data_IF_423705379082
#
_entry.id   IF_423705379082
#
_cell.length_a   1.000
_cell.length_b   1.000
_cell.length_c   1.000
_cell.angle_alpha   90.00
_cell.angle_beta   90.00
_cell.angle_gamma   90.00
#
_symmetry.space_group_name_H-M   'P 1'
#
loop_
_entity.id
_entity.type
_entity.pdbx_description
1 polymer ?
#
# COMPACT_ATOMS: atom_id res chain seq x y z
N UNK A 1 18.29 83.97 -72.81
CA UNK A 1 18.83 82.96 -72.26
C UNK A 1 17.96 82.80 -71.22
N UNK A 2 16.88 81.69 -71.27
CA UNK A 2 15.98 80.99 -70.25
C UNK A 2 16.33 80.60 -68.90
N UNK A 3 16.14 81.51 -67.33
CA UNK A 3 16.52 81.37 -66.44
C UNK A 3 15.63 80.48 -65.54
N UNK A 4 15.60 79.10 -65.99
CA UNK A 4 14.45 78.10 -65.57
C UNK A 4 15.30 77.97 -64.10
N UNK A 5 13.97 78.68 -63.20
CA UNK A 5 14.27 78.26 -62.04
C UNK A 5 13.96 76.66 -61.62
N UNK A 6 15.25 75.87 -61.90
CA UNK A 6 14.31 74.41 -61.02
C UNK A 6 14.76 74.62 -59.68
N UNK A 7 13.26 74.50 -59.38
CA UNK A 7 12.76 74.72 -57.67
C UNK A 7 13.64 73.40 -57.61
N UNK A 8 14.22 73.09 -56.50
CA UNK A 8 14.33 71.87 -55.47
C UNK A 8 13.72 70.85 -55.86
N UNK A 9 14.23 69.83 -56.39
CA UNK A 9 13.88 68.36 -56.54
C UNK A 9 12.99 67.57 -55.80
N UNK A 10 13.43 67.80 -54.43
CA UNK A 10 12.83 67.40 -53.24
C UNK A 10 11.50 68.17 -52.95
N UNK A 11 10.82 69.19 -53.56
CA UNK A 11 9.87 69.95 -53.93
C UNK A 11 9.16 69.28 -54.66
N UNK A 12 9.37 69.24 -55.77
CA UNK A 12 8.80 68.42 -56.68
C UNK A 12 8.51 66.85 -56.61
N UNK A 13 9.25 66.19 -55.91
CA UNK A 13 8.78 64.93 -55.05
C UNK A 13 8.03 65.53 -54.29
N UNK A 14 7.73 66.39 -53.00
CA UNK A 14 6.47 66.32 -52.69
C UNK A 14 5.42 66.68 -52.81
N UNK A 15 5.10 67.38 -54.15
CA UNK A 15 4.27 67.56 -55.11
C UNK A 15 3.69 66.25 -55.79
N UNK A 16 4.54 65.34 -56.41
CA UNK A 16 4.09 64.06 -57.24
C UNK A 16 3.57 63.61 -56.02
N UNK A 17 3.67 63.14 -55.20
CA UNK A 17 3.28 62.64 -53.66
C UNK A 17 1.88 62.58 -53.39
N UNK A 18 1.77 63.92 -53.26
CA UNK A 18 0.57 64.43 -53.48
C UNK A 18 -1.14 64.26 -54.40
N UNK A 19 0.35 64.52 -55.62
CA UNK A 19 -1.13 64.21 -56.76
C UNK A 19 -1.47 62.94 -56.84
N UNK A 20 -0.12 61.33 -56.51
CA UNK A 20 -0.20 60.49 -56.69
C UNK A 20 -1.64 60.10 -55.70
N UNK A 21 -1.76 60.61 -54.06
CA UNK A 21 -2.40 60.66 -53.41
C UNK A 21 -4.00 60.83 -53.52
N UNK A 22 -4.01 62.08 -54.67
CA UNK A 22 -5.54 62.29 -54.76
C UNK A 22 -6.07 61.68 -56.11
N UNK A 23 -4.96 61.40 -56.90
CA UNK A 23 -5.56 60.21 -58.18
C UNK A 23 -5.76 58.93 -57.62
N UNK A 24 -5.27 58.39 -56.65
CA UNK A 24 -5.50 57.63 -55.87
C UNK A 24 -7.38 57.52 -55.05
N UNK A 25 -7.67 58.87 -54.51
CA UNK A 25 -8.50 58.89 -53.92
C UNK A 25 -10.06 59.42 -54.93
N UNK A 26 -9.46 59.99 -55.70
CA UNK A 26 -10.47 59.87 -57.31
C UNK A 26 -10.65 58.12 -58.04
N UNK A 27 -9.95 57.64 -57.71
CA UNK A 27 -10.10 56.05 -58.40
C UNK A 27 -10.64 55.33 -57.50
N UNK A 28 -11.14 55.74 -56.34
CA UNK A 28 -11.83 54.50 -55.40
C UNK A 28 -11.08 53.34 -54.97
N UNK A 29 -9.93 53.52 -54.78
CA UNK A 29 -8.87 52.34 -54.83
C UNK A 29 -8.17 53.13 -53.10
N UNK A 30 -9.33 52.76 -51.95
CA UNK A 30 -8.09 53.48 -50.46
C UNK A 30 -7.23 52.53 -50.18
N UNK A 31 -5.86 53.32 -49.52
CA UNK A 31 -4.99 52.66 -49.18
C UNK A 31 -5.33 52.46 -47.99
N UNK A 32 -5.57 50.79 -47.62
CA UNK A 32 -6.12 50.48 -45.87
C UNK A 32 -5.01 50.54 -45.20
N UNK A 33 -5.74 52.05 -44.63
CA UNK A 33 -5.11 52.63 -43.28
C UNK A 33 -6.07 53.49 -42.49
N UNK A 34 -6.35 52.13 -41.59
CA UNK A 34 -7.41 53.09 -40.13
C UNK A 34 -8.88 52.25 -40.56
N UNK A 35 -9.30 51.48 -39.70
CA UNK A 35 -10.54 51.05 -38.91
C UNK A 35 -11.89 50.93 -39.76
N UNK A 36 -12.00 49.38 -39.85
CA UNK A 36 -13.95 49.35 -39.62
C UNK A 36 -14.81 49.30 -40.51
N UNK A 37 -15.17 48.48 -41.46
CA UNK A 37 -16.56 48.50 -41.70
C UNK A 37 -16.87 47.68 -43.32
N UNK A 38 -16.92 46.34 -42.80
CA UNK A 38 -17.59 45.17 -43.33
C UNK A 38 -17.51 45.17 -45.29
N UNK A 39 -16.78 44.70 -45.69
CA UNK A 39 -17.24 43.57 -46.77
C UNK A 39 -17.64 41.86 -45.89
N UNK A 40 -18.44 42.10 -44.90
CA UNK A 40 -18.57 40.80 -44.03
C UNK A 40 -19.80 39.87 -44.48
N UNK A 41 -20.51 40.17 -45.53
CA UNK A 41 -21.84 39.04 -46.08
C UNK A 41 -21.28 38.21 -46.42
N UNK A 42 -19.79 37.78 -47.22
CA UNK A 42 -19.33 36.62 -48.00
C UNK A 42 -18.29 35.85 -47.49
N UNK A 43 -18.17 35.99 -45.84
CA UNK A 43 -17.49 35.00 -45.44
C UNK A 43 -18.01 34.08 -44.01
N UNK A 44 -19.74 34.18 -44.29
CA UNK A 44 -20.17 32.86 -43.04
C UNK A 44 -20.59 32.06 -43.36
N UNK A 45 -19.86 31.55 -44.58
CA UNK A 45 -20.26 29.90 -44.90
C UNK A 45 -19.28 30.32 -43.66
N UNK A 46 -19.38 28.64 -42.86
CA UNK A 46 -18.59 28.13 -41.60
C UNK A 46 -17.67 27.24 -42.76
N UNK A 47 -16.69 27.91 -43.54
CA UNK A 47 -15.47 26.96 -43.65
C UNK A 47 -15.21 26.76 -42.76
N UNK A 48 -15.37 25.42 -42.15
CA UNK A 48 -14.67 24.32 -41.50
C UNK A 48 -13.06 24.54 -42.23
N UNK A 49 -12.02 25.24 -41.87
CA UNK A 49 -11.03 25.24 -42.63
C UNK A 49 -10.29 23.58 -42.65
N UNK A 50 -10.51 23.58 -43.15
CA UNK A 50 -9.74 22.04 -43.64
C UNK A 50 -8.23 22.35 -44.15
N UNK A 51 -7.85 21.90 -42.49
CA UNK A 51 -6.55 21.65 -42.16
C UNK A 51 -5.74 20.70 -43.13
N UNK A 52 -5.23 21.22 -44.34
CA UNK A 52 -4.95 20.89 -45.06
C UNK A 52 -4.12 18.86 -44.96
N UNK A 53 -4.18 17.72 -45.38
CA UNK A 53 -4.27 16.44 -45.02
C UNK A 53 -2.79 16.32 -44.91
N UNK A 54 -2.02 17.32 -45.37
CA UNK A 54 -0.54 17.42 -45.23
C UNK A 54 -0.05 17.97 -43.71
N UNK A 55 -0.85 18.76 -43.03
CA UNK A 55 -1.28 19.37 -41.63
C UNK A 55 -1.32 18.44 -40.83
N UNK A 56 -2.43 17.61 -41.03
CA UNK A 56 -3.00 16.14 -40.33
C UNK A 56 -2.08 15.51 -40.37
N UNK A 57 -1.46 14.84 -41.22
CA UNK A 57 -0.37 13.78 -41.25
C UNK A 57 0.88 14.27 -40.37
N UNK A 58 1.38 15.28 -41.01
CA UNK A 58 2.68 16.31 -39.48
C UNK A 58 2.31 15.92 -38.19
N UNK A 59 0.67 16.40 -37.99
CA UNK A 59 0.45 16.23 -36.57
C UNK A 59 0.09 14.98 -35.87
N UNK A 60 -0.49 13.90 -37.13
CA UNK A 60 -0.27 12.43 -36.15
C UNK A 60 0.88 12.09 -36.25
N UNK A 61 2.13 12.27 -37.15
CA UNK A 61 3.38 11.76 -36.86
C UNK A 61 3.61 12.09 -35.74
N UNK A 62 3.96 13.24 -35.25
CA UNK A 62 4.29 14.01 -34.29
C UNK A 62 3.84 13.60 -33.10
N UNK A 63 2.59 12.90 -33.09
CA UNK A 63 1.85 12.62 -32.08
C UNK A 63 2.40 11.08 -32.05
N UNK A 64 2.57 10.35 -32.85
CA UNK A 64 3.09 8.88 -32.70
C UNK A 64 4.97 9.25 -32.43
N UNK A 65 5.58 10.11 -32.74
CA UNK A 65 7.25 10.45 -31.65
C UNK A 65 7.29 10.03 -30.52
N UNK A 66 5.85 11.07 -29.77
CA UNK A 66 5.63 11.00 -28.66
C UNK A 66 5.35 10.12 -28.06
N UNK A 67 4.78 9.14 -28.61
CA UNK A 67 4.08 7.61 -28.05
C UNK A 67 5.70 6.83 -28.24
N UNK A 68 6.18 6.78 -29.30
CA UNK A 68 7.67 6.23 -29.50
C UNK A 68 8.64 6.55 -27.96
N UNK A 69 8.54 7.89 -27.94
CA UNK A 69 8.98 8.51 -26.65
C UNK A 69 8.74 8.03 -25.53
N UNK A 70 7.60 6.63 -25.73
CA UNK A 70 7.48 6.61 -24.13
C UNK A 70 6.31 7.83 -23.21
N UNK A 71 5.99 9.18 -23.73
CA UNK A 71 5.15 10.47 -23.14
C UNK A 71 4.43 9.95 -23.01
N UNK A 72 3.16 10.13 -22.02
CA UNK A 72 1.92 9.98 -22.35
C UNK A 72 1.16 11.25 -23.27
N UNK A 73 -0.06 11.02 -24.09
CA UNK A 73 -0.79 12.12 -24.49
C UNK A 73 -1.60 13.09 -23.86
N UNK A 74 -1.29 14.44 -24.05
CA UNK A 74 -2.13 15.29 -23.54
C UNK A 74 -3.86 15.12 -24.21
N UNK A 75 -4.73 15.56 -23.20
CA UNK A 75 -5.87 15.57 -24.03
C UNK A 75 -6.26 16.50 -25.11
N UNK A 76 -5.57 17.39 -25.13
CA UNK A 76 -5.40 17.65 -27.14
C UNK A 76 -5.60 16.70 -28.44
N UNK A 77 -4.38 16.11 -27.73
CA UNK A 77 -3.40 15.10 -28.79
C UNK A 77 -4.83 13.89 -29.09
N UNK A 78 -5.43 13.17 -27.69
CA UNK A 78 -6.13 12.72 -27.86
C UNK A 78 -7.50 12.91 -28.43
N UNK A 79 -8.16 14.06 -28.12
CA UNK A 79 -9.24 14.79 -29.39
C UNK A 79 -8.80 14.91 -30.33
N UNK A 80 -7.61 15.22 -30.88
CA UNK A 80 -7.08 15.26 -32.10
C UNK A 80 -6.95 13.85 -33.21
N UNK A 81 -6.40 12.98 -32.59
CA UNK A 81 -6.56 11.61 -32.69
C UNK A 81 -7.89 10.95 -33.38
N UNK A 82 -9.03 11.79 -31.86
CA UNK A 82 -10.36 11.08 -32.05
C UNK A 82 -10.96 11.67 -33.51
N UNK A 83 -10.84 12.92 -34.01
CA UNK A 83 -11.49 13.46 -35.11
C UNK A 83 -10.62 12.69 -36.26
N UNK A 84 -9.64 12.82 -36.51
CA UNK A 84 -8.64 12.18 -37.34
C UNK A 84 -8.10 10.94 -37.91
N UNK A 85 -8.03 10.19 -36.94
CA UNK A 85 -7.22 9.22 -36.84
C UNK A 85 -8.24 7.97 -35.84
N UNK A 86 -9.64 7.67 -35.84
CA UNK A 86 -9.99 6.80 -34.84
C UNK A 86 -9.47 5.52 -34.38
N UNK A 87 -9.41 4.93 -35.37
CA UNK A 87 -8.32 3.20 -35.22
C UNK A 87 -6.95 3.68 -34.69
N UNK A 88 -5.94 4.54 -34.62
CA UNK A 88 -5.24 5.19 -34.00
C UNK A 88 -5.52 5.15 -32.41
N UNK A 89 -6.63 6.16 -32.25
CA UNK A 89 -7.46 6.70 -31.08
C UNK A 89 -7.53 5.17 -30.07
N UNK A 90 -8.27 4.31 -30.68
CA UNK A 90 -8.60 2.90 -30.02
C UNK A 90 -7.42 2.06 -29.34
N UNK A 91 -6.30 1.92 -30.38
CA UNK A 91 -5.09 1.76 -29.91
C UNK A 91 -4.47 2.63 -28.93
N UNK A 92 -4.63 3.60 -28.45
CA UNK A 92 -3.49 4.68 -28.03
C UNK A 92 -4.58 4.38 -26.15
N UNK A 93 -5.90 4.29 -26.57
CA UNK A 93 -6.37 4.25 -25.29
C UNK A 93 -6.46 2.64 -24.59
N UNK A 94 -5.85 1.82 -25.40
CA UNK A 94 -5.59 0.39 -24.87
C UNK A 94 -4.51 0.31 -24.10
N UNK A 95 -3.61 1.27 -24.64
CA UNK A 95 -2.29 1.00 -24.43
C UNK A 95 -2.39 2.33 -22.94
N UNK A 96 -2.61 2.77 -22.91
CA UNK A 96 -2.63 3.99 -21.84
C UNK A 96 -3.39 3.08 -20.90
N UNK A 97 -4.52 2.08 -20.55
CA UNK A 97 -5.26 0.87 -19.95
C UNK A 97 -3.84 0.17 -19.76
N UNK A 98 -3.35 -0.61 -20.73
CA UNK A 98 -2.21 -1.52 -20.43
C UNK A 98 -1.74 -1.15 -19.35
N UNK A 99 -0.94 0.53 -19.88
CA UNK A 99 0.42 0.93 -18.76
C UNK A 99 -0.01 1.36 -17.40
N UNK A 100 -1.81 1.62 -17.14
CA UNK A 100 -2.49 1.68 -15.81
C UNK A 100 -2.25 0.60 -15.00
N UNK A 101 -2.39 -0.89 -15.67
CA UNK A 101 -2.56 -2.06 -15.33
C UNK A 101 -1.33 -2.44 -15.09
N UNK A 102 -0.19 -2.18 -15.66
CA UNK A 102 1.12 -2.75 -15.28
C UNK A 102 1.70 -1.59 -14.05
N UNK A 103 1.48 -0.27 -14.18
CA UNK A 103 1.42 0.27 -13.00
C UNK A 103 1.60 0.06 -11.74
N UNK A 104 -0.41 -0.38 -11.80
CA UNK A 104 -0.85 -0.95 -10.30
C UNK A 104 -0.11 -2.08 -9.73
N UNK A 105 0.10 -3.11 -11.12
CA UNK A 105 0.86 -4.15 -10.41
C UNK A 105 2.33 -4.18 -9.93
N UNK A 106 2.88 -3.12 -10.22
CA UNK A 106 4.44 -2.71 -10.00
C UNK A 106 4.13 -2.23 -8.81
N UNK A 107 2.99 -1.42 -8.41
CA UNK A 107 2.64 -1.04 -7.10
C UNK A 107 2.16 -2.23 -5.75
N UNK A 108 1.54 -3.46 -6.47
CA UNK A 108 1.25 -4.05 -5.37
C UNK A 108 2.12 -5.02 -5.37
N UNK A 109 3.28 -5.51 -6.17
CA UNK A 109 4.38 -6.13 -5.91
C UNK A 109 5.13 -5.70 -4.43
N UNK A 110 5.41 -6.81 -3.60
CA UNK A 110 5.82 -6.57 -2.13
C UNK A 110 7.18 -6.26 -2.23
N UNK A 111 7.92 -7.24 -2.79
CA UNK A 111 9.49 -7.43 -3.09
C UNK A 111 10.15 -6.67 -4.83
N UNK A 112 11.39 -6.95 -4.45
CA UNK A 112 11.62 -6.86 -5.48
C UNK A 112 12.00 -7.52 -6.74
N UNK A 113 11.85 -9.13 -6.42
CA UNK A 113 11.64 -10.27 -6.91
C UNK A 113 10.85 -10.41 -8.00
N UNK A 114 9.42 -9.93 -7.51
CA UNK A 114 8.14 -10.07 -7.42
C UNK A 114 7.84 -8.71 -8.60
N UNK A 115 8.84 -7.93 -8.88
CA UNK A 115 9.19 -6.75 -9.79
C UNK A 115 9.66 -7.15 -11.13
N UNK A 116 10.53 -8.27 -10.56
CA UNK A 116 11.56 -8.60 -11.76
C UNK A 116 10.94 -9.57 -12.69
N UNK A 117 10.22 -10.32 -11.87
CA UNK A 117 8.96 -11.71 -12.71
C UNK A 117 7.79 -10.79 -13.25
N UNK A 118 7.47 -9.74 -12.44
CA UNK A 118 6.06 -9.25 -13.39
C UNK A 118 7.09 -8.45 -14.36
N UNK A 119 8.25 -7.88 -14.69
CA UNK A 119 8.89 -7.35 -15.80
C UNK A 119 8.35 -7.98 -16.72
N UNK A 120 9.45 -9.34 -16.07
CA UNK A 120 9.99 -10.31 -17.18
C UNK A 120 8.54 -10.95 -17.86
N UNK A 121 7.56 -11.18 -17.15
CA UNK A 121 6.21 -11.81 -17.53
C UNK A 121 5.61 -11.02 -18.88
N UNK A 122 5.95 -9.39 -18.75
CA UNK A 122 4.89 -8.54 -19.63
C UNK A 122 5.81 -8.47 -20.32
N UNK A 123 7.01 -8.41 -20.89
CA UNK A 123 8.32 -8.69 -22.14
C UNK A 123 7.68 -10.16 -22.47
N UNK A 124 7.38 -11.29 -21.95
CA UNK A 124 7.13 -12.07 -22.45
C UNK A 124 5.79 -11.96 -23.39
N UNK A 125 4.22 -11.84 -22.81
CA UNK A 125 3.78 -10.89 -23.17
C UNK A 125 3.38 -10.28 -24.18
N UNK A 126 5.12 -9.47 -24.33
CA UNK A 126 4.85 -8.77 -25.54
C UNK A 126 5.68 -9.45 -26.50
N UNK A 127 6.53 -10.44 -26.60
CA UNK A 127 7.21 -11.51 -27.54
C UNK A 127 6.09 -11.87 -27.89
N UNK A 128 5.06 -12.82 -27.45
CA UNK A 128 4.54 -13.28 -27.78
C UNK A 128 3.25 -13.04 -28.74
N UNK A 129 2.69 -11.40 -28.45
CA UNK A 129 1.62 -10.72 -29.35
C UNK A 129 2.64 -9.88 -30.25
N UNK A 130 4.06 -9.80 -30.25
CA UNK A 130 4.66 -8.94 -31.40
C UNK A 130 4.56 -9.57 -33.05
N UNK A 131 4.14 -10.93 -33.21
CA UNK A 131 3.93 -11.34 -34.57
C UNK A 131 2.47 -11.13 -34.87
N UNK A 132 1.33 -10.40 -34.22
CA UNK A 132 0.17 -9.99 -34.94
C UNK A 132 -0.18 -8.54 -34.68
N UNK A 133 1.03 -7.62 -34.35
CA UNK A 133 0.84 -6.35 -33.61
C UNK A 133 1.29 -5.88 -35.24
N UNK A 134 1.27 -4.79 -35.46
CA UNK A 134 2.29 -3.95 -36.13
C UNK A 134 3.08 -3.79 -35.63
N UNK A 135 4.68 -3.77 -36.36
CA UNK A 135 5.71 -3.49 -35.50
C UNK A 135 6.55 -1.75 -35.24
N UNK A 136 5.52 -0.60 -35.85
CA UNK A 136 5.62 0.56 -35.29
C UNK A 136 5.09 0.61 -33.80
N UNK A 137 4.03 -0.21 -33.63
CA UNK A 137 2.98 0.11 -32.25
C UNK A 137 3.78 -0.91 -31.30
N UNK A 138 4.32 -2.28 -31.52
CA UNK A 138 5.04 -3.28 -30.65
C UNK A 138 6.16 -2.66 -29.85
N UNK A 139 6.74 -1.20 -30.97
CA UNK A 139 7.83 -0.80 -30.32
C UNK A 139 7.19 0.87 -29.24
N UNK A 140 6.05 1.38 -29.85
CA UNK A 140 5.67 2.07 -28.65
C UNK A 140 4.93 1.44 -28.08
N UNK A 141 4.65 0.08 -27.46
CA UNK A 141 3.90 -0.56 -26.42
C UNK A 141 5.10 -0.99 -25.41
N UNK A 142 6.53 -1.21 -26.01
CA UNK A 142 7.69 -1.40 -25.38
C UNK A 142 8.36 -0.34 -24.30
N UNK A 143 8.15 0.60 -25.33
CA UNK A 143 8.31 2.15 -25.12
C UNK A 143 7.73 2.33 -23.82
N UNK A 144 6.26 2.43 -23.32
CA UNK A 144 5.63 2.96 -22.75
C UNK A 144 5.56 2.08 -21.41
N UNK A 145 5.79 0.45 -21.57
CA UNK A 145 6.45 -0.46 -20.50
C UNK A 145 7.40 0.23 -19.40
N UNK A 146 8.52 0.25 -20.35
CA UNK A 146 9.50 1.06 -20.01
C UNK A 146 9.71 2.36 -19.03
N UNK A 147 9.17 3.16 -19.36
CA UNK A 147 8.63 3.90 -18.80
C UNK A 147 7.94 4.31 -18.29
N UNK A 148 7.09 3.06 -17.71
CA UNK A 148 6.02 2.89 -16.56
C UNK A 148 7.40 2.47 -15.66
N UNK A 149 8.58 1.24 -15.85
CA UNK A 149 8.98 0.87 -14.90
C UNK A 149 9.90 1.87 -14.35
N UNK A 150 10.31 3.12 -15.78
CA UNK A 150 11.43 4.04 -15.12
C UNK A 150 10.65 5.15 -13.71
N UNK A 151 9.35 4.99 -14.27
CA UNK A 151 8.68 5.82 -13.03
C UNK A 151 8.44 5.12 -11.79
N UNK A 152 8.42 3.78 -11.81
CA UNK A 152 8.37 3.13 -10.70
C UNK A 152 9.73 2.29 -10.09
N UNK A 153 10.58 2.72 -10.95
CA UNK A 153 11.77 2.43 -10.12
C UNK A 153 12.73 3.17 -9.02
N UNK A 154 12.52 4.20 -8.38
CA UNK A 154 12.35 4.67 -7.10
C UNK A 154 11.88 4.05 -5.82
N UNK A 155 10.82 3.34 -5.76
CA UNK A 155 9.73 2.66 -5.45
C UNK A 155 9.96 1.02 -5.32
N UNK A 156 10.74 0.77 -6.39
CA UNK A 156 11.19 -0.62 -6.49
C UNK A 156 12.67 -0.57 -5.66
N UNK A 157 13.30 -0.21 -5.40
CA UNK A 157 14.50 0.13 -5.12
C UNK A 157 14.14 0.18 -3.55
N UNK A 158 13.12 0.70 -2.99
CA UNK A 158 13.15 0.78 -1.54
C UNK A 158 12.27 -0.78 -0.87
N UNK A 159 12.19 -1.55 -1.77
CA UNK A 159 10.96 -2.95 -1.23
C UNK A 159 12.17 -3.70 -1.03
N UNK A 160 11.97 -4.50 0.15
CA UNK A 160 13.28 -5.42 0.39
C UNK A 160 13.09 -6.88 -0.54
N UNK A 161 14.41 -7.51 -0.74
CA UNK A 161 13.73 -8.98 -1.42
C UNK A 161 13.44 -9.74 -0.71
N UNK A 162 13.07 -10.95 -1.83
CA UNK A 162 12.77 -12.01 -0.86
C UNK A 162 12.90 -12.63 0.44
N UNK A 163 14.23 -12.84 -0.27
CA UNK A 163 15.18 -13.62 0.83
C UNK A 163 15.05 -12.88 2.36
N UNK A 164 14.49 -11.43 2.39
CA UNK A 164 15.41 -10.57 3.88
C UNK A 164 14.20 -10.73 4.29
N UNK A 165 12.88 -10.61 3.97
CA UNK A 165 11.78 -11.44 4.59
C UNK A 165 11.96 -12.78 5.31
N UNK A 166 11.96 -13.71 4.35
CA UNK A 166 12.30 -15.16 4.70
C UNK A 166 13.18 -15.19 5.70
N UNK A 167 14.63 -14.63 5.57
CA UNK A 167 15.31 -14.66 6.75
C UNK A 167 14.54 -13.89 7.73
N UNK A 168 13.56 -13.14 8.29
CA UNK A 168 13.36 -12.22 8.89
C UNK A 168 12.32 -13.30 9.80
N UNK A 169 11.30 -13.89 9.03
CA UNK A 169 10.07 -14.53 9.48
C UNK A 169 11.04 -16.03 9.99
N UNK A 170 12.29 -16.29 9.56
CA UNK A 170 12.74 -17.81 9.63
C UNK A 170 13.17 -17.34 11.85
N UNK A 171 13.72 -16.18 11.59
CA UNK A 171 14.42 -15.68 13.30
C UNK A 171 13.31 -14.97 14.14
N UNK A 172 12.28 -15.00 13.25
CA UNK A 172 11.19 -14.69 14.15
C UNK A 172 10.42 -16.15 15.07
N UNK A 173 10.46 -17.07 14.23
CA UNK A 173 9.94 -18.46 14.24
C UNK A 173 10.84 -19.23 15.18
N UNK A 174 12.05 -19.14 14.55
CA UNK A 174 13.52 -19.21 16.11
C UNK A 174 13.47 -18.60 17.49
N UNK A 175 13.13 -17.22 17.25
CA UNK A 175 12.81 -16.87 18.69
C UNK A 175 11.69 -17.38 19.64
N UNK A 176 10.49 -17.77 18.73
CA UNK A 176 8.87 -17.83 19.12
C UNK A 176 9.59 -19.29 19.59
N UNK A 177 10.10 -20.42 19.18
CA UNK A 177 10.76 -21.60 19.74
C UNK A 177 11.32 -21.28 21.12
N UNK A 178 12.46 -20.33 20.86
CA UNK A 178 13.21 -20.58 22.08
C UNK A 178 12.66 -19.41 23.42
N UNK A 179 11.41 -18.41 22.97
CA UNK A 179 10.37 -17.88 24.16
C UNK A 179 9.73 -18.63 24.40
N UNK A 180 9.11 -20.27 23.72
CA UNK A 180 8.24 -21.13 24.35
C UNK A 180 9.03 -21.92 25.11
N UNK A 181 10.01 -22.63 24.40
CA UNK A 181 10.67 -23.24 25.50
C UNK A 181 11.62 -22.24 26.71
N UNK A 182 11.77 -21.46 26.75
CA UNK A 182 12.45 -20.73 28.15
C UNK A 182 10.84 -20.52 29.04
N UNK A 183 10.07 -20.40 28.35
CA UNK A 183 8.41 -20.30 29.33
C UNK A 183 8.28 -21.56 29.78
N UNK A 184 8.47 -22.64 29.29
CA UNK A 184 8.48 -24.15 29.80
C UNK A 184 9.11 -24.54 30.93
N UNK A 185 10.51 -24.08 30.04
CA UNK A 185 11.43 -24.50 31.47
C UNK A 185 11.19 -23.30 32.84
N UNK A 186 10.58 -22.51 32.70
CA UNK A 186 10.62 -21.23 33.87
C UNK A 186 9.09 -22.26 34.69
N UNK A 187 8.11 -22.85 33.80
CA UNK A 187 6.79 -23.09 34.13
C UNK A 187 7.29 -24.40 35.08
N UNK A 188 8.36 -25.50 34.48
CA UNK A 188 8.99 -26.55 35.12
C UNK A 188 9.17 -26.50 36.31
N UNK A 189 10.27 -25.09 36.56
CA UNK A 189 10.86 -24.47 37.80
C UNK A 189 10.05 -24.27 38.77
N UNK A 190 8.86 -23.38 38.48
CA UNK A 190 7.87 -22.88 39.05
C UNK A 190 7.26 -24.53 39.76
N UNK A 191 7.03 -25.41 38.99
CA UNK A 191 6.46 -26.48 39.18
C UNK A 191 6.75 -27.37 40.44
N UNK A 192 8.26 -27.56 39.95
CA UNK A 192 9.36 -28.19 40.90
C UNK A 192 9.21 -27.36 42.29
N UNK A 193 9.25 -26.00 42.44
CA UNK A 193 8.83 -25.48 43.57
C UNK A 193 7.84 -25.63 43.94
N UNK A 194 7.20 -25.49 43.53
CA UNK A 194 5.40 -25.34 44.20
C UNK A 194 5.63 -26.94 44.88
N UNK A 195 5.73 -28.15 44.38
CA UNK A 195 6.04 -29.80 44.72
C UNK A 195 6.73 -29.87 45.85
N UNK A 196 8.26 -28.96 45.88
CA UNK A 196 8.98 -28.88 46.85
C UNK A 196 8.40 -28.39 48.26
N UNK A 197 7.98 -27.15 48.08
CA UNK A 197 7.12 -26.60 48.98
C UNK A 197 5.78 -26.69 50.01
N UNK A 198 5.28 -28.12 49.08
CA UNK A 198 4.07 -28.88 49.32
C UNK A 198 4.72 -30.29 50.34
N UNK A 199 6.08 -31.06 49.62
CA UNK A 199 6.62 -31.88 50.32
C UNK A 199 6.92 -31.05 51.77
N UNK A 200 8.17 -30.31 51.64
CA UNK A 200 8.77 -30.05 52.90
C UNK A 200 7.94 -29.17 53.74
N UNK A 201 6.55 -28.58 53.58
CA UNK A 201 4.97 -28.41 54.50
C UNK A 201 4.13 -29.75 54.92
N UNK A 202 4.18 -30.66 54.22
CA UNK A 202 4.27 -32.37 54.19
C UNK A 202 5.52 -32.87 55.85
N UNK A 203 6.49 -32.46 55.27
CA UNK A 203 7.37 -33.14 56.10
C UNK A 203 7.53 -31.94 57.63
N UNK A 204 7.24 -31.02 57.51
CA UNK A 204 7.47 -29.90 58.64
C UNK A 204 6.29 -30.59 59.68
N UNK A 205 5.01 -30.71 58.78
CA UNK A 205 3.86 -31.02 59.48
C UNK A 205 4.03 -32.47 60.27
N UNK A 206 4.47 -33.27 59.28
CA UNK A 206 4.85 -34.96 59.91
C UNK A 206 5.58 -34.82 61.02
N UNK A 207 6.81 -33.92 60.79
CA UNK A 207 7.73 -33.87 61.86
C UNK A 207 7.14 -33.07 62.97
N UNK A 208 6.76 -32.10 62.90
CA UNK A 208 5.47 -31.40 63.95
C UNK A 208 4.79 -32.61 64.89
N UNK A 209 4.03 -33.06 63.87
CA UNK A 209 3.18 -34.49 64.80
C UNK A 209 4.28 -35.25 65.74
N UNK A 210 4.99 -36.06 64.94
CA UNK A 210 6.23 -37.08 65.77
C UNK A 210 6.92 -36.04 67.26
N UNK A 211 7.07 -34.84 67.02
CA UNK A 211 7.55 -34.33 67.93
C UNK A 211 6.26 -33.96 69.13
N UNK A 212 4.92 -34.00 69.00
CA UNK A 212 4.57 -34.20 69.22
C UNK A 212 3.75 -35.10 70.26
N UNK A 213 3.86 -35.97 69.36
CA UNK A 213 3.72 -37.14 70.07
C UNK A 213 4.54 -37.92 70.74
N UNK A 214 6.18 -37.77 70.93
CA UNK A 214 7.39 -38.17 71.42
C UNK A 214 7.38 -37.08 72.90
N UNK A 215 6.95 -36.08 72.74
CA UNK A 215 6.79 -34.87 73.53
C UNK A 215 5.10 -35.23 74.94
N UNK A 216 4.63 -35.78 74.14
CA UNK A 216 3.16 -36.59 74.72
C UNK A 216 3.89 -37.49 75.46
N UNK A 217 4.57 -38.78 75.07
CA UNK A 217 5.01 -40.00 75.74
C UNK A 217 5.85 -39.93 76.69
N UNK A 218 6.94 -38.60 76.31
CA UNK A 218 7.64 -38.06 77.46
C UNK A 218 7.01 -37.67 78.71
N UNK A 219 6.05 -37.03 78.59
CA UNK A 219 4.94 -36.47 79.75
C UNK A 219 4.14 -37.19 80.61
N UNK A 220 3.52 -38.26 79.75
CA UNK A 220 2.95 -39.76 80.80
C UNK A 220 4.36 -40.63 81.25
N UNK A 221 5.25 -40.51 80.46
CA UNK A 221 6.72 -41.55 81.66
C UNK A 221 7.21 -40.98 82.74
N UNK A 222 6.48 -39.25 82.86
CA UNK A 222 6.96 -38.26 83.90
C UNK A 222 6.07 -38.84 84.91
N UNK A 223 4.60 -38.47 84.56
CA UNK A 223 3.74 -38.84 85.83
C UNK A 223 3.87 -40.00 87.11
N UNK A 224 3.46 -39.85 88.43
CA UNK A 224 3.65 -40.34 88.80
C UNK A 224 2.45 -41.84 89.17
N UNK A 225 2.55 -43.13 89.09
CA UNK A 225 1.86 -44.06 88.95
C UNK A 225 0.29 -43.89 89.93
N UNK A 226 0.05 -43.20 90.17
CA UNK A 226 -1.78 -42.67 91.05
C UNK A 226 -2.55 -42.14 90.17
N UNK A 227 -2.05 -41.32 88.30
CA UNK A 227 -2.71 -40.69 87.99
C UNK A 227 -2.79 -41.27 86.59
N UNK A 228 -2.12 -41.65 86.18
CA UNK A 228 -1.90 -42.77 84.94
C UNK A 228 -3.14 -43.21 84.49
N UNK A 229 -4.32 -43.51 85.49
CA UNK A 229 -5.78 -44.07 85.18
C UNK A 229 -6.56 -43.23 83.86
N UNK A 230 -6.44 -41.77 84.60
CA UNK A 230 -7.54 -40.40 84.61
C UNK A 230 -6.91 -39.98 83.03
N UNK A 231 -5.24 -39.76 83.05
CA UNK A 231 -5.16 -38.88 82.00
C UNK A 231 -5.17 -40.07 80.68
N UNK A 232 -5.39 -41.24 80.59
CA UNK A 232 -5.37 -42.17 79.56
C UNK A 232 -6.97 -41.70 78.92
N UNK A 233 -7.90 -41.57 79.35
CA UNK A 233 -9.15 -41.22 79.28
C UNK A 233 -9.25 -40.19 78.49
N UNK A 234 -8.74 -38.50 78.36
CA UNK A 234 -8.39 -37.37 78.20
C UNK A 234 -7.68 -37.47 76.94
N UNK A 235 -6.27 -38.48 77.08
CA UNK A 235 -6.13 -38.50 75.79
C UNK A 235 -6.23 -38.91 74.00
N UNK A 236 -7.43 -39.77 74.80
CA UNK A 236 -8.64 -41.04 73.87
C UNK A 236 -9.55 -39.89 73.04
N UNK A 237 -10.39 -39.05 74.35
CA UNK A 237 -11.03 -38.23 73.39
C UNK A 237 -10.50 -36.74 72.81
N UNK A 238 -9.47 -36.52 72.79
CA UNK A 238 -8.48 -35.24 72.41
C UNK A 238 -7.96 -36.17 70.70
N UNK A 239 -7.46 -37.52 70.80
CA UNK A 239 -7.60 -37.78 69.74
C UNK A 239 -8.69 -37.69 68.41
N UNK A 240 -9.92 -38.36 68.99
CA UNK A 240 -11.25 -38.38 68.46
C UNK A 240 -11.82 -37.17 68.35
N UNK A 241 -11.11 -35.86 68.62
CA UNK A 241 -11.90 -34.05 68.48
C UNK A 241 -10.89 -33.89 67.35
N UNK A 242 -9.35 -34.57 67.09
CA UNK A 242 -8.55 -34.20 66.21
C UNK A 242 -9.06 -34.83 64.53
N UNK A 243 -8.99 -35.93 64.92
CA UNK A 243 -9.65 -36.94 64.20
C UNK A 243 -10.98 -36.30 63.32
N UNK A 244 -11.80 -35.85 63.99
CA UNK A 244 -13.05 -34.99 63.65
C UNK A 244 -12.84 -34.06 62.94
N UNK A 245 -12.30 -32.96 63.59
CA UNK A 245 -11.72 -32.01 62.85
C UNK A 245 -10.79 -32.09 61.58
N UNK A 246 -9.87 -32.97 61.47
CA UNK A 246 -9.11 -33.05 60.07
C UNK A 246 -9.88 -33.97 58.86
N UNK A 247 -11.62 -34.51 59.52
CA UNK A 247 -12.34 -35.23 58.37
C UNK A 247 -13.27 -33.60 57.97
N UNK A 248 -13.51 -32.96 58.28
CA UNK A 248 -14.23 -31.76 57.84
C UNK A 248 -13.56 -30.58 56.46
N UNK A 249 -11.92 -30.95 56.42
CA UNK A 249 -11.74 -30.35 55.27
C UNK A 249 -11.72 -31.25 53.67
N UNK A 250 -12.49 -32.03 53.78
CA UNK A 250 -12.88 -32.99 52.55
C UNK A 250 -14.26 -32.81 52.16
N UNK A 251 -15.57 -32.35 53.20
CA UNK A 251 -16.80 -32.16 52.82
C UNK A 251 -17.17 -31.16 51.50
N UNK A 252 -17.00 -31.91 50.62
CA UNK A 252 -17.52 -31.38 48.77
C UNK A 252 -18.52 -30.45 49.33
N UNK A 253 -19.11 -28.76 48.69
CA UNK A 253 -19.87 -28.60 48.67
C UNK A 253 -21.13 -29.18 48.08
N UNK A 254 -21.57 -29.10 48.40
CA UNK A 254 -23.32 -29.98 48.23
C UNK A 254 -23.55 -29.43 46.34
N UNK A 255 -23.78 -29.84 45.70
CA UNK A 255 -24.05 -29.61 44.46
C UNK A 255 -25.55 -28.58 44.68
N UNK A 256 -25.70 -27.69 44.00
CA UNK A 256 -27.20 -26.90 43.95
C UNK A 256 -27.93 -27.59 43.11
N UNK A 257 -28.76 -28.22 43.27
CA UNK A 257 -30.04 -29.39 42.79
C UNK A 257 -31.00 -28.02 42.25
N UNK A 258 -30.87 -27.71 41.18
CA UNK A 258 -32.01 -26.72 40.40
C UNK A 258 -33.07 -27.62 40.33
N UNK A 259 -33.79 -28.15 40.93
CA UNK A 259 -35.29 -28.43 40.57
C UNK A 259 -36.18 -27.02 40.75
N UNK A 260 -36.89 -27.01 39.50
CA UNK A 260 -37.49 -26.33 38.82
C UNK A 260 -39.03 -26.65 39.31
N UNK A 261 -39.34 -26.15 40.40
CA UNK A 261 -40.36 -25.90 41.44
C UNK A 261 -41.95 -25.58 40.05
N UNK A 262 -42.40 -26.45 39.77
CA UNK A 262 -43.84 -26.59 39.08
C UNK A 262 -45.01 -26.54 40.00
N UNK A 263 -45.41 -25.70 40.15
CA UNK A 263 -46.75 -24.68 40.74
C UNK A 263 -47.46 -23.51 40.76
N UNK A 264 -48.72 -22.97 39.82
CA UNK A 264 -49.19 -22.53 40.10
C UNK A 264 -49.31 -21.71 38.43
#
# INVERSE_FOLDING_TARGET
MGMEMMGNLNQQAKMAKMQQAWDMKKSGTLPIMGKTGTSVFKTLAPEKKKTSDAEVKKRISKIKTKLKSGAKLGAADKAFLRKHAPELYRKVLALEKEREAYEERLKECKTRDEVEEAKLQKKGEMSSTMKDTDPEFAMIRMAQMTAAESEAAPSVKQKPWRYEIEQEEQQEKSEAVERLTEKELENRRQEKSREEGQWAGREEEAFSDERFKDMHIAAIRMMPYSELSDAAADYTKGQAAYQASAGMEGAELPEAETKKEKRG
#
